data_IF_970822003570
#
_entry.id   IF_970822003570
#
_cell.length_a   1.000
_cell.length_b   1.000
_cell.length_c   1.000
_cell.angle_alpha   90.00
_cell.angle_beta   90.00
_cell.angle_gamma   90.00
#
_symmetry.space_group_name_H-M   'P 1'
#
loop_
_entity.id
_entity.type
_entity.pdbx_description
1 polymer ?
#
# COMPACT_ATOMS: atom_id res chain seq x y z
N UNK A 1 -7.61 59.33 4.87
CA UNK A 1 -6.54 58.23 4.40
C UNK A 1 -5.32 57.50 5.24
N UNK A 2 -5.74 56.28 6.16
CA UNK A 2 -6.93 55.69 6.31
C UNK A 2 -6.11 54.33 5.18
N UNK A 3 -4.84 54.28 5.45
CA UNK A 3 -4.06 53.36 4.85
C UNK A 3 -3.07 52.99 5.71
N UNK A 4 -2.50 53.26 6.95
CA UNK A 4 -1.50 53.22 7.91
C UNK A 4 -1.73 52.35 9.26
N UNK A 5 -3.25 51.87 9.43
CA UNK A 5 -3.83 50.82 10.44
C UNK A 5 -3.34 49.29 10.38
N UNK A 6 -3.79 49.12 9.35
CA UNK A 6 -3.99 47.61 8.52
C UNK A 6 -2.16 46.79 8.82
N UNK A 7 -1.20 47.43 9.29
CA UNK A 7 -0.19 46.47 9.52
C UNK A 7 0.28 45.82 10.90
N UNK A 8 -1.17 45.89 11.66
CA UNK A 8 -0.87 45.78 12.98
C UNK A 8 -1.87 44.16 13.41
N UNK A 9 -2.44 43.59 11.91
CA UNK A 9 -3.20 42.20 12.67
C UNK A 9 -1.74 41.53 11.65
N UNK A 10 -0.89 40.94 11.95
CA UNK A 10 0.29 40.23 11.71
C UNK A 10 0.36 40.14 13.08
N UNK A 11 0.28 38.74 13.59
CA UNK A 11 0.59 37.73 14.80
C UNK A 11 -0.42 37.53 15.30
N UNK A 12 -0.66 36.63 15.56
CA UNK A 12 -1.92 35.30 16.78
C UNK A 12 -2.80 34.94 15.47
N UNK A 13 -2.09 34.05 14.46
CA UNK A 13 -2.78 32.24 14.39
C UNK A 13 -1.37 31.28 14.72
N UNK A 14 -1.02 31.11 16.08
CA UNK A 14 0.34 30.84 15.89
C UNK A 14 -0.54 29.16 16.00
N UNK A 15 0.29 27.96 15.70
CA UNK A 15 0.01 26.61 16.51
C UNK A 15 -0.74 25.90 16.40
N UNK A 16 -1.31 24.77 15.28
CA UNK A 16 -0.47 23.71 15.31
C UNK A 16 -1.05 23.16 13.37
N UNK A 17 -0.17 23.32 13.19
CA UNK A 17 0.02 22.41 11.73
C UNK A 17 0.99 21.74 11.83
N UNK A 18 0.77 20.73 12.82
CA UNK A 18 1.62 19.31 13.32
C UNK A 18 1.16 18.46 11.92
N UNK A 19 2.14 18.65 10.89
CA UNK A 19 2.26 17.93 9.76
C UNK A 19 2.21 16.57 10.16
N UNK A 20 1.47 15.42 10.67
CA UNK A 20 1.50 14.43 10.86
C UNK A 20 1.98 13.95 9.43
N UNK A 21 3.19 13.50 9.29
CA UNK A 21 4.20 12.96 8.39
C UNK A 21 3.62 11.29 8.50
N UNK A 22 2.40 11.25 7.84
CA UNK A 22 1.70 9.58 7.31
C UNK A 22 2.93 9.37 6.73
N UNK A 23 3.90 8.29 7.08
CA UNK A 23 4.82 7.57 6.34
C UNK A 23 3.38 6.33 5.49
N UNK A 24 3.15 6.90 4.22
CA UNK A 24 2.08 6.17 3.73
C UNK A 24 3.04 4.84 2.93
N UNK A 25 2.94 3.86 3.51
CA UNK A 25 4.18 2.88 3.18
C UNK A 25 3.10 2.29 2.15
N UNK A 26 3.61 2.43 1.04
CA UNK A 26 3.29 2.53 -0.59
C UNK A 26 2.96 0.85 -0.38
N UNK A 27 1.67 0.42 -1.08
CA UNK A 27 1.09 -0.92 -1.14
C UNK A 27 0.71 -0.77 -2.93
N UNK A 28 1.58 -2.33 -3.35
CA UNK A 28 0.63 -1.94 -4.71
C UNK A 28 0.00 -3.74 -4.39
N UNK A 29 -0.90 -3.11 -5.34
CA UNK A 29 -2.06 -4.58 -5.54
C UNK A 29 -2.98 -4.79 -7.13
N UNK A 30 -2.85 -5.87 -7.17
CA UNK A 30 -3.21 -6.16 -8.39
C UNK A 30 -4.49 -7.54 -8.61
N UNK A 31 -5.19 -8.15 -9.43
CA UNK A 31 -5.81 -9.11 -9.52
C UNK A 31 -5.28 -10.16 -10.64
N UNK A 32 -5.45 -11.31 -10.27
CA UNK A 32 -5.23 -12.42 -11.07
C UNK A 32 -6.17 -13.51 -10.94
N UNK A 33 -6.31 -14.44 -12.18
CA UNK A 33 -6.67 -15.61 -12.48
C UNK A 33 -6.20 -16.83 -11.76
N UNK A 34 -5.11 -17.09 -11.35
CA UNK A 34 -4.33 -17.94 -10.48
C UNK A 34 -3.49 -17.56 -9.81
N UNK A 35 -3.37 -18.89 -8.86
CA UNK A 35 -2.32 -18.55 -7.67
C UNK A 35 -1.40 -18.04 -8.01
N UNK A 36 -0.89 -19.34 -9.28
CA UNK A 36 0.48 -19.15 -9.92
C UNK A 36 0.95 -17.77 -10.44
N UNK A 37 -0.24 -17.29 -11.50
CA UNK A 37 0.01 -16.06 -11.89
C UNK A 37 0.64 -14.71 -10.67
N UNK A 38 -0.46 -15.03 -9.33
CA UNK A 38 -0.25 -13.81 -8.31
C UNK A 38 1.25 -13.52 -7.81
N UNK A 39 1.53 -15.25 -7.77
CA UNK A 39 3.18 -14.73 -6.68
C UNK A 39 4.06 -14.89 -8.02
N UNK A 40 3.84 -15.32 -9.45
CA UNK A 40 4.94 -14.75 -10.20
C UNK A 40 4.95 -13.19 -10.98
N UNK A 41 3.85 -12.76 -10.64
CA UNK A 41 3.87 -11.23 -10.80
C UNK A 41 4.39 -10.49 -9.62
N UNK A 42 4.32 -11.01 -7.90
CA UNK A 42 4.67 -10.08 -7.61
C UNK A 42 6.27 -10.71 -7.29
N UNK A 43 6.87 -11.61 -7.74
CA UNK A 43 8.15 -12.03 -7.59
C UNK A 43 9.02 -11.16 -8.53
N UNK A 44 8.05 -10.96 -9.91
CA UNK A 44 8.31 -10.11 -10.94
C UNK A 44 8.27 -8.76 -10.96
N UNK A 45 7.20 -7.92 -10.58
CA UNK A 45 7.40 -6.51 -9.98
C UNK A 45 8.40 -6.06 -8.59
N UNK A 46 8.40 -6.76 -8.04
CA UNK A 46 8.81 -6.32 -6.91
C UNK A 46 10.73 -6.74 -6.69
N UNK A 47 10.92 -7.59 -7.60
CA UNK A 47 12.36 -7.90 -8.20
C UNK A 47 12.55 -8.48 -6.95
N UNK A 48 12.02 -8.92 -6.36
CA UNK A 48 12.57 -9.89 -5.03
C UNK A 48 12.28 -11.42 -4.94
N UNK A 49 12.70 -11.81 -4.18
CA UNK A 49 12.64 -13.42 -3.90
C UNK A 49 11.35 -13.85 -3.05
N UNK A 50 10.67 -14.30 -2.89
CA UNK A 50 9.10 -14.57 -2.04
C UNK A 50 9.80 -16.01 -0.97
N UNK A 51 9.56 -15.06 0.30
CA UNK A 51 9.82 -16.08 1.55
C UNK A 51 8.50 -16.48 1.61
N UNK A 52 7.81 -17.74 1.15
CA UNK A 52 6.66 -18.08 1.76
C UNK A 52 6.49 -18.70 3.34
N UNK A 53 5.81 -17.86 4.48
CA UNK A 53 5.32 -18.21 5.44
C UNK A 53 4.32 -19.19 5.30
N UNK A 54 2.89 -18.49 5.17
CA UNK A 54 1.38 -19.38 4.47
C UNK A 54 1.20 -19.93 3.44
N UNK A 55 1.54 -20.89 3.46
CA UNK A 55 0.78 -21.55 2.23
C UNK A 55 -0.54 -22.71 2.19
N UNK A 56 -1.73 -21.91 1.72
CA UNK A 56 -3.09 -22.55 2.13
C UNK A 56 -3.44 -22.70 1.08
N UNK A 57 -4.72 -23.53 0.63
CA UNK A 57 -5.31 -23.43 -0.22
C UNK A 57 -5.88 -22.09 -0.91
N UNK A 58 -6.08 -21.24 -0.20
CA UNK A 58 -6.76 -20.01 -0.56
C UNK A 58 -5.71 -18.72 -0.19
N UNK A 59 -4.60 -18.85 -0.04
CA UNK A 59 -4.09 -18.14 0.65
C UNK A 59 -2.42 -18.44 0.75
N UNK A 60 -1.46 -17.87 0.49
CA UNK A 60 0.32 -17.86 0.18
C UNK A 60 0.07 -16.08 0.50
N UNK A 61 1.31 -16.14 1.78
CA UNK A 61 1.69 -15.17 2.15
C UNK A 61 3.12 -15.22 3.02
N UNK A 62 3.86 -13.84 2.92
CA UNK A 62 5.33 -14.37 3.60
C UNK A 62 5.57 -12.88 3.43
N UNK A 63 7.14 -12.49 3.27
CA UNK A 63 8.07 -11.38 3.15
C UNK A 63 8.81 -11.58 1.95
N UNK A 64 8.89 -10.57 1.63
CA UNK A 64 10.11 -10.48 -0.23
C UNK A 64 11.96 -10.37 0.73
N UNK A 65 12.18 -10.61 0.15
CA UNK A 65 13.91 -10.83 0.57
C UNK A 65 14.30 -9.53 1.10
N UNK A 66 14.04 -8.42 1.11
CA UNK A 66 13.87 -7.16 1.64
C UNK A 66 13.57 -6.82 3.43
N UNK A 67 12.76 -7.93 3.06
CA UNK A 67 11.53 -8.06 4.67
C UNK A 67 10.28 -7.38 4.50
N UNK A 68 10.02 -6.77 3.35
CA UNK A 68 8.41 -6.45 3.29
C UNK A 68 7.64 -7.72 2.54
N UNK A 69 6.36 -7.15 3.04
CA UNK A 69 5.08 -8.18 3.18
C UNK A 69 4.60 -8.31 1.84
N UNK A 70 4.85 -9.66 1.81
CA UNK A 70 3.47 -9.88 0.14
C UNK A 70 2.14 -10.72 0.94
N UNK A 71 1.58 -10.78 -0.15
CA UNK A 71 0.45 -11.90 -0.14
C UNK A 71 -0.51 -11.82 -1.25
N UNK A 72 -1.26 -12.89 -1.42
CA UNK A 72 -2.24 -13.59 -2.47
C UNK A 72 -3.05 -14.19 -1.96
N UNK A 73 -4.43 -13.68 -1.98
CA UNK A 73 -5.89 -14.41 -1.28
C UNK A 73 -6.76 -14.66 -2.67
N UNK A 74 -7.43 -15.77 -2.63
CA UNK A 74 -8.17 -16.48 -3.17
C UNK A 74 -9.59 -14.84 -2.97
N UNK A 75 -9.99 -14.77 -3.69
CA UNK A 75 -11.44 -13.37 -3.35
C UNK A 75 -12.65 -14.37 -4.63
N UNK A 76 -14.08 -14.40 -4.00
CA UNK A 76 -15.01 -14.31 -4.77
C UNK A 76 -16.01 -13.45 -5.09
N UNK A 77 -15.75 -13.14 -6.23
CA UNK A 77 -17.53 -11.94 -6.54
C UNK A 77 -18.41 -12.17 -7.55
N UNK A 78 -19.71 -12.11 -7.20
CA UNK A 78 -21.03 -12.36 -7.99
C UNK A 78 -20.37 -11.93 -10.00
N UNK A 79 -19.81 -10.71 -9.92
CA UNK A 79 -19.34 -10.48 -11.39
C UNK A 79 -18.41 -10.91 -12.02
N UNK A 80 -17.57 -11.37 -11.40
CA UNK A 80 -16.42 -11.59 -11.99
C UNK A 80 -15.93 -12.99 -11.77
N UNK A 81 -16.55 -13.84 -10.75
CA UNK A 81 -16.54 -15.53 -10.33
C UNK A 81 -15.46 -15.44 -9.58
N UNK A 82 -14.41 -16.48 -9.24
CA UNK A 82 -13.19 -16.88 -8.37
C UNK A 82 -12.00 -15.84 -9.13
N UNK A 83 -11.08 -15.07 -8.48
CA UNK A 83 -9.82 -14.33 -8.47
C UNK A 83 -9.01 -14.86 -7.57
N UNK A 84 -7.74 -14.19 -7.81
CA UNK A 84 -6.66 -14.01 -6.69
C UNK A 84 -6.13 -12.32 -6.93
N UNK A 85 -6.22 -12.16 -5.34
CA UNK A 85 -5.83 -10.76 -5.48
C UNK A 85 -4.51 -10.82 -4.57
N UNK A 86 -3.23 -10.24 -5.38
CA UNK A 86 -1.85 -10.14 -5.04
C UNK A 86 -1.98 -8.67 -4.34
N UNK A 87 -0.66 -8.72 -3.39
CA UNK A 87 -0.59 -7.35 -2.57
C UNK A 87 1.15 -7.69 -2.29
N UNK A 88 1.80 -6.44 -2.21
CA UNK A 88 3.23 -6.18 -1.59
C UNK A 88 3.59 -5.02 -1.36
N UNK A 89 4.49 -5.14 -0.05
CA UNK A 89 4.30 -3.75 0.04
C UNK A 89 6.13 -2.98 -0.41
N UNK A 90 5.67 -1.81 -1.22
CA UNK A 90 7.19 -0.61 -2.01
C UNK A 90 7.53 0.09 -0.88
N UNK A 91 8.78 0.61 -0.93
CA UNK A 91 8.96 1.89 -0.70
C UNK A 91 8.35 3.44 -1.12
#
# INVERSE_FOLDING_TARGET
MKFLKDLAVIIIVSVCFGAAIAHADNMMKAEFRTMAECLSAIKSNSGQNLEVITDKTHEVSGFLSNGKGFGCSRKESGTKGVYFEGWFMVD
#
